data_IF_215048203485
#
_entry.id   IF_215048203485
#
_cell.length_a   1.000
_cell.length_b   1.000
_cell.length_c   1.000
_cell.angle_alpha   90.00
_cell.angle_beta   90.00
_cell.angle_gamma   90.00
#
_symmetry.space_group_name_H-M   'P 1'
#
loop_
_entity.id
_entity.type
_entity.pdbx_description
1 polymer ?
#
# COMPACT_ATOMS: atom_id res chain seq x y z
N UNK A 1 -29.41 -1.81 -14.94
CA UNK A 1 -28.37 -0.94 -15.05
C UNK A 1 -27.13 -1.08 -16.10
N UNK A 2 -26.68 -0.55 -17.26
CA UNK A 2 -25.95 -0.15 -18.33
C UNK A 2 -24.62 0.06 -17.31
N UNK A 3 -23.53 -0.85 -17.25
CA UNK A 3 -22.19 -0.44 -16.66
C UNK A 3 -21.60 0.60 -17.89
N UNK A 4 -21.17 1.79 -17.04
CA UNK A 4 -20.74 2.75 -17.80
C UNK A 4 -19.06 2.75 -18.28
N UNK A 5 -18.80 2.68 -18.97
CA UNK A 5 -17.05 2.38 -18.63
C UNK A 5 -16.68 3.82 -19.82
N UNK A 6 -15.52 3.99 -18.88
CA UNK A 6 -14.82 4.97 -19.34
C UNK A 6 -14.31 5.41 -20.01
N UNK A 7 -12.78 4.31 -20.57
CA UNK A 7 -12.25 4.04 -21.54
C UNK A 7 -11.60 2.65 -21.51
N UNK A 8 -11.51 2.16 -22.86
CA UNK A 8 -10.83 0.62 -23.09
C UNK A 8 -9.02 1.63 -23.86
N UNK A 9 -8.46 0.77 -23.24
CA UNK A 9 -7.18 0.82 -23.76
C UNK A 9 -6.65 -0.83 -24.50
N UNK A 10 -6.33 -0.58 -25.31
CA UNK A 10 -5.56 -1.50 -26.24
C UNK A 10 -4.34 -1.59 -25.95
N UNK A 11 -3.88 -2.97 -25.50
CA UNK A 11 -2.45 -3.36 -25.39
C UNK A 11 -1.45 -4.27 -25.94
N UNK A 12 -0.50 -4.89 -25.63
CA UNK A 12 0.32 -6.26 -25.99
C UNK A 12 0.20 -6.97 -24.99
N UNK A 13 -1.15 -7.49 -24.49
CA UNK A 13 -1.39 -8.55 -23.51
C UNK A 13 -2.32 -9.36 -24.01
N UNK A 14 -2.62 -10.42 -23.48
CA UNK A 14 -3.20 -11.46 -23.52
C UNK A 14 -4.21 -11.79 -23.22
N UNK A 15 -4.64 -11.40 -21.93
CA UNK A 15 -6.14 -11.46 -21.34
C UNK A 15 -6.52 -9.90 -21.19
N UNK A 16 -8.13 -9.44 -21.06
CA UNK A 16 -8.70 -8.78 -20.54
C UNK A 16 -8.21 -8.11 -19.47
N UNK A 17 -8.38 -7.03 -18.78
CA UNK A 17 -8.38 -6.97 -17.26
C UNK A 17 -9.56 -5.81 -16.75
N UNK A 18 -9.77 -6.12 -15.94
CA UNK A 18 -11.05 -4.78 -15.33
C UNK A 18 -10.78 -3.99 -14.51
N UNK A 19 -10.58 -2.58 -14.38
CA UNK A 19 -10.10 -1.58 -13.60
C UNK A 19 -11.04 -0.78 -12.59
N UNK A 20 -11.14 -0.47 -11.63
CA UNK A 20 -11.77 0.74 -10.81
C UNK A 20 -10.79 2.06 -10.17
N UNK A 21 -10.96 2.25 -11.37
CA UNK A 21 -10.33 3.68 -10.44
C UNK A 21 -10.87 4.46 -9.17
N UNK A 22 -9.79 5.31 -8.78
CA UNK A 22 -10.20 6.03 -7.61
C UNK A 22 -11.51 6.70 -7.53
N UNK A 23 -12.22 7.03 -8.37
CA UNK A 23 -13.36 7.94 -8.88
C UNK A 23 -14.40 6.68 -8.98
N UNK A 24 -13.94 5.88 -9.11
CA UNK A 24 -15.49 4.42 -8.76
C UNK A 24 -15.61 4.35 -10.91
N UNK A 25 -14.73 4.64 -11.63
CA UNK A 25 -14.83 4.62 -12.99
C UNK A 25 -14.15 3.18 -13.14
N UNK A 26 -14.88 2.62 -14.39
CA UNK A 26 -14.42 1.06 -15.13
C UNK A 26 -13.28 1.66 -16.03
N UNK A 27 -12.26 1.44 -15.72
CA UNK A 27 -11.03 1.43 -17.44
C UNK A 27 -11.20 -0.23 -17.46
N UNK A 28 -10.99 -0.91 -18.57
CA UNK A 28 -10.43 -2.18 -19.41
C UNK A 28 -8.92 -1.54 -20.02
N UNK A 29 -8.41 -2.72 -19.79
CA UNK A 29 -7.02 -3.06 -21.10
C UNK A 29 -7.35 -4.51 -21.40
N UNK A 30 -7.23 -4.57 -22.43
CA UNK A 30 -7.80 -5.13 -23.18
C UNK A 30 -6.72 -5.84 -24.69
N UNK A 31 -6.28 -6.86 -25.24
CA UNK A 31 -5.77 -6.96 -26.24
C UNK A 31 -5.77 -6.43 -27.33
N UNK A 32 -5.02 -6.24 -28.73
CA UNK A 32 -5.59 -5.02 -29.90
C UNK A 32 -6.47 -6.28 -30.51
N UNK A 33 -5.97 -7.92 -30.59
CA UNK A 33 -7.27 -8.28 -30.94
C UNK A 33 -8.17 -8.55 -30.88
N UNK A 34 -8.78 -8.15 -29.80
CA UNK A 34 -10.09 -8.09 -28.74
C UNK A 34 -10.71 -7.63 -29.46
N UNK A 35 -12.40 -8.35 -30.15
CA UNK A 35 -13.44 -7.61 -30.31
C UNK A 35 -14.57 -7.32 -29.10
N UNK A 36 -15.46 -6.03 -29.42
CA UNK A 36 -16.15 -5.53 -28.69
C UNK A 36 -16.98 -6.49 -28.17
N UNK A 37 -17.54 -7.67 -28.26
CA UNK A 37 -17.96 -8.74 -27.79
C UNK A 37 -17.28 -8.99 -27.00
N UNK A 38 -16.53 -9.59 -26.89
CA UNK A 38 -15.83 -10.35 -26.29
C UNK A 38 -15.24 -9.66 -24.83
N UNK A 39 -14.87 -8.35 -24.73
CA UNK A 39 -15.03 -7.55 -24.14
C UNK A 39 -16.33 -7.21 -22.85
N UNK A 40 -17.10 -7.32 -23.87
CA UNK A 40 -18.51 -6.87 -22.85
C UNK A 40 -18.97 -7.92 -22.27
N UNK A 41 -18.79 -9.77 -22.78
CA UNK A 41 -18.93 -10.73 -22.33
C UNK A 41 -18.20 -10.55 -21.17
N UNK A 42 -16.60 -10.12 -20.36
CA UNK A 42 -15.89 -10.32 -19.50
C UNK A 42 -16.64 -8.98 -18.74
N UNK A 43 -17.00 -8.39 -19.49
CA UNK A 43 -17.86 -6.70 -17.97
C UNK A 43 -18.85 -8.07 -17.23
N UNK A 44 -19.50 -8.06 -18.57
CA UNK A 44 -20.96 -9.11 -17.87
C UNK A 44 -21.11 -10.14 -17.00
N UNK A 45 -19.77 -10.88 -17.24
CA UNK A 45 -19.33 -12.25 -16.13
C UNK A 45 -19.10 -11.03 -15.07
N UNK A 46 -18.04 -10.37 -14.86
CA UNK A 46 -17.93 -9.81 -13.56
C UNK A 46 -18.75 -8.48 -13.48
N UNK A 47 -20.37 -8.68 -13.55
CA UNK A 47 -20.78 -7.12 -13.25
C UNK A 47 -20.84 -6.99 -11.97
N UNK A 48 -21.06 -8.47 -11.11
CA UNK A 48 -21.46 -7.81 -9.79
C UNK A 48 -20.33 -7.58 -8.51
N UNK A 49 -19.27 -8.53 -9.48
CA UNK A 49 -17.50 -7.19 -8.66
C UNK A 49 -17.40 -5.74 -8.93
N UNK A 50 -17.75 -5.76 -10.26
CA UNK A 50 -17.52 -4.38 -10.87
C UNK A 50 -18.71 -3.27 -9.44
N UNK A 51 -19.86 -3.81 -9.63
CA UNK A 51 -20.79 -2.77 -8.91
C UNK A 51 -20.36 -3.02 -7.00
N UNK A 52 -19.96 -4.01 -7.12
CA UNK A 52 -19.47 -4.08 -5.24
C UNK A 52 -18.10 -3.29 -5.16
N UNK A 53 -17.54 -2.93 -6.24
CA UNK A 53 -16.21 -2.17 -6.08
C UNK A 53 -16.44 -1.15 -6.04
N UNK A 54 -17.30 -0.40 -7.04
CA UNK A 54 -17.61 0.90 -7.12
C UNK A 54 -18.37 1.15 -5.63
N UNK A 55 -19.05 0.59 -5.54
CA UNK A 55 -19.34 0.97 -3.78
C UNK A 55 -18.95 0.94 -2.98
N UNK A 56 -17.64 -0.16 -2.83
CA UNK A 56 -16.69 -0.19 -1.56
C UNK A 56 -15.66 1.19 -1.97
N UNK A 57 -15.81 2.07 -2.75
CA UNK A 57 -14.56 3.12 -3.53
C UNK A 57 -15.75 4.27 -3.27
N UNK A 58 -16.78 4.23 -3.52
CA UNK A 58 -17.91 5.61 -3.17
C UNK A 58 -17.69 6.08 -1.38
N UNK A 59 -18.22 4.74 -0.65
CA UNK A 59 -18.03 4.44 0.72
C UNK A 59 -16.35 4.67 1.46
N UNK A 60 -15.39 5.15 0.81
CA UNK A 60 -14.56 5.36 0.47
C UNK A 60 -14.29 6.85 1.50
N UNK A 61 -13.72 7.07 2.61
CA UNK A 61 -13.72 8.65 2.95
C UNK A 61 -13.34 9.54 1.94
N UNK A 62 -14.24 10.59 1.76
CA UNK A 62 -14.22 11.63 0.91
C UNK A 62 -12.70 12.42 1.09
N UNK A 63 -12.43 12.51 2.33
CA UNK A 63 -11.11 12.95 2.48
C UNK A 63 -9.92 12.65 1.92
N UNK A 64 -9.78 11.55 1.12
CA UNK A 64 -8.71 11.40 0.70
C UNK A 64 -8.33 12.46 -0.75
N UNK A 65 -7.86 13.30 -1.11
CA UNK A 65 -8.13 14.71 -1.62
C UNK A 65 -6.20 14.17 -1.67
N UNK A 66 -5.45 14.58 -2.82
CA UNK A 66 -3.45 14.30 -2.75
C UNK A 66 -3.60 15.51 -1.33
N UNK A 67 -2.14 15.42 -0.95
CA UNK A 67 -1.82 16.64 0.21
C UNK A 67 -1.35 17.00 -0.49
N UNK A 68 -1.75 18.41 0.41
CA UNK A 68 -1.66 20.06 0.13
C UNK A 68 -0.50 20.59 0.76
N UNK A 69 -0.15 19.69 2.17
CA UNK A 69 0.78 20.72 2.96
C UNK A 69 0.39 21.30 3.99
N UNK A 70 -0.70 21.88 4.28
CA UNK A 70 -1.22 23.41 4.82
C UNK A 70 -1.33 22.93 6.33
N UNK A 71 -1.16 23.86 7.04
CA UNK A 71 -1.42 23.73 8.26
C UNK A 71 -2.69 23.18 8.89
N UNK A 72 -2.33 22.51 9.91
CA UNK A 72 -4.04 21.46 10.52
C UNK A 72 -4.03 20.04 9.62
N UNK A 73 -3.73 20.00 8.39
CA UNK A 73 -3.50 18.95 7.65
C UNK A 73 -3.14 17.54 8.46
N UNK A 74 -3.98 16.77 7.86
CA UNK A 74 -3.52 15.33 8.83
C UNK A 74 -2.63 14.14 8.14
N UNK A 75 -1.40 13.63 8.56
CA UNK A 75 -1.11 12.69 8.00
C UNK A 75 -0.57 11.85 8.52
N UNK A 76 -0.76 10.43 7.87
CA UNK A 76 -0.97 9.39 8.51
C UNK A 76 0.39 8.63 8.92
N UNK A 77 0.72 7.76 10.45
CA UNK A 77 1.83 7.89 10.84
C UNK A 77 2.02 6.45 11.59
N UNK A 78 2.02 5.16 11.56
CA UNK A 78 1.76 4.00 12.31
C UNK A 78 0.30 3.74 12.62
N UNK A 79 -0.84 4.22 11.72
CA UNK A 79 -1.97 4.15 11.96
C UNK A 79 -2.42 5.09 11.95
N UNK A 80 -1.82 6.29 12.85
CA UNK A 80 -2.55 7.39 13.66
C UNK A 80 -2.66 8.75 12.41
N UNK A 81 -3.26 9.73 12.72
CA UNK A 81 -2.96 10.76 11.84
C UNK A 81 -2.48 12.00 12.85
N UNK A 82 -1.68 12.86 12.34
CA UNK A 82 -0.56 13.74 13.01
C UNK A 82 -0.79 15.00 12.37
N UNK A 83 -0.90 16.13 13.33
CA UNK A 83 -1.26 17.33 12.16
C UNK A 83 0.50 17.94 12.09
N UNK A 84 -0.07 18.61 10.54
CA UNK A 84 1.12 19.21 10.21
C UNK A 84 1.05 20.91 10.49
N UNK A 85 2.64 21.51 11.25
CA UNK A 85 2.50 22.52 11.63
C UNK A 85 3.55 23.24 10.62
N UNK A 86 3.23 24.61 9.75
CA UNK A 86 3.90 25.14 9.15
C UNK A 86 5.02 25.55 10.20
N UNK A 87 6.49 25.59 10.14
CA UNK A 87 6.92 26.42 11.19
C UNK A 87 7.99 27.36 10.61
N UNK A 88 8.91 28.32 11.34
CA UNK A 88 9.49 29.36 11.19
C UNK A 88 11.33 28.49 10.52
N UNK A 89 12.12 29.34 10.63
CA UNK A 89 13.35 27.82 9.92
C UNK A 89 13.74 27.24 11.18
N UNK A 90 14.06 26.37 10.97
CA UNK A 90 14.68 24.92 11.50
C UNK A 90 15.55 24.35 11.20
N UNK A 91 16.27 23.49 11.84
CA UNK A 91 17.76 23.13 11.47
C UNK A 91 17.71 21.71 10.91
N UNK A 92 16.38 21.40 10.65
CA UNK A 92 15.81 20.16 9.48
C UNK A 92 14.83 20.50 9.17
N UNK A 93 14.43 20.10 7.58
CA UNK A 93 13.72 20.53 7.16
C UNK A 93 11.90 19.94 7.63
N UNK A 94 12.02 18.83 8.19
CA UNK A 94 10.81 18.18 8.60
C UNK A 94 10.92 17.29 10.51
N UNK A 95 10.69 17.59 11.29
CA UNK A 95 10.81 17.37 12.70
C UNK A 95 8.96 16.17 12.74
N UNK A 96 9.29 15.22 13.84
CA UNK A 96 8.00 14.52 14.18
C UNK A 96 8.25 14.37 15.55
N UNK A 97 7.62 14.88 16.23
CA UNK A 97 7.07 14.96 17.66
C UNK A 97 6.21 14.20 18.02
N UNK A 98 5.10 15.08 18.27
CA UNK A 98 3.63 14.80 18.84
C UNK A 98 2.78 14.94 17.88
N UNK A 99 3.00 16.04 16.26
CA UNK A 99 2.89 16.40 15.26
C UNK A 99 4.36 16.60 14.25
N UNK A 100 3.51 16.79 13.05
CA UNK A 100 4.65 16.96 12.32
C UNK A 100 5.20 19.21 11.98
N UNK A 101 6.55 19.28 12.13
CA UNK A 101 6.55 20.47 11.85
C UNK A 101 7.54 20.71 10.76
N UNK A 102 7.09 21.35 9.87
CA UNK A 102 7.68 21.50 8.55
C UNK A 102 8.29 22.77 8.39
N UNK A 103 9.56 23.22 8.20
CA UNK A 103 9.98 24.52 8.11
C UNK A 103 9.85 25.27 6.48
N UNK A 104 8.93 26.17 6.98
CA UNK A 104 8.47 26.98 5.56
C UNK A 104 9.38 27.07 4.40
N UNK A 105 10.46 27.30 4.79
CA UNK A 105 11.84 27.10 3.52
C UNK A 105 11.45 25.53 2.62
N UNK A 106 10.93 24.37 3.32
CA UNK A 106 10.90 23.44 3.14
C UNK A 106 9.57 22.78 2.06
N UNK A 107 8.68 24.10 2.08
CA UNK A 107 7.06 24.15 1.64
C UNK A 107 7.33 23.89 0.40
N UNK A 108 7.93 24.48 -0.67
CA UNK A 108 8.33 24.16 -2.27
C UNK A 108 8.37 22.39 -2.57
N UNK A 109 8.89 22.38 -1.43
CA UNK A 109 9.53 20.40 -1.68
C UNK A 109 9.03 19.39 -0.70
N UNK A 110 7.57 19.98 -0.04
CA UNK A 110 6.88 19.55 1.40
C UNK A 110 6.97 17.83 0.58
N UNK A 111 6.26 17.62 -0.53
CA UNK A 111 5.86 16.12 -0.76
C UNK A 111 7.60 15.29 -0.26
N UNK A 112 8.72 15.46 -1.26
CA UNK A 112 9.82 14.92 -1.36
C UNK A 112 10.46 14.69 -0.09
N UNK A 113 9.95 16.47 0.89
CA UNK A 113 10.66 15.89 2.28
C UNK A 113 10.50 14.84 3.26
N UNK A 114 8.79 14.72 2.92
CA UNK A 114 7.92 13.82 3.69
C UNK A 114 8.13 12.57 3.23
N UNK A 115 8.58 12.07 1.48
CA UNK A 115 8.97 10.67 1.37
C UNK A 115 10.08 10.61 1.97
N UNK A 116 11.07 11.22 1.77
CA UNK A 116 12.56 11.13 2.74
C UNK A 116 12.35 10.17 4.27
N UNK A 117 11.47 11.69 5.20
CA UNK A 117 11.73 11.24 6.06
C UNK A 117 10.81 10.06 6.37
N UNK A 118 9.72 9.87 5.41
CA UNK A 118 8.86 7.92 5.68
C UNK A 118 10.02 6.94 5.52
N UNK A 119 10.85 7.24 3.85
CA UNK A 119 11.86 6.01 3.57
C UNK A 119 12.46 5.88 5.37
N UNK A 120 13.27 6.98 6.10
CA UNK A 120 14.18 6.58 6.67
C UNK A 120 13.85 6.04 8.42
N UNK A 121 12.13 6.93 8.57
CA UNK A 121 11.52 5.81 9.67
C UNK A 121 11.01 4.40 9.55
N UNK A 122 10.56 4.20 8.32
CA UNK A 122 10.18 2.92 7.51
C UNK A 122 11.17 2.19 7.66
N UNK A 123 12.64 2.22 7.13
CA UNK A 123 13.40 1.68 6.87
C UNK A 123 14.35 1.04 8.62
N UNK A 124 13.91 2.36 9.54
CA UNK A 124 14.27 1.68 11.07
C UNK A 124 13.37 0.70 11.38
N UNK A 125 12.25 1.38 11.49
CA UNK A 125 10.93 0.85 12.35
C UNK A 125 10.80 -0.76 11.42
N UNK A 126 11.02 -1.07 10.25
CA UNK A 126 10.20 -2.46 9.69
C UNK A 126 11.89 -3.48 9.95
N UNK A 127 13.07 -2.82 9.51
CA UNK A 127 14.15 -3.49 9.86
C UNK A 127 14.04 -3.97 11.77
N UNK A 128 13.92 -2.96 12.46
CA UNK A 128 13.60 -3.68 14.22
C UNK A 128 12.66 -4.83 13.92
N UNK A 129 11.35 -4.89 13.11
CA UNK A 129 10.29 -5.97 13.28
C UNK A 129 10.84 -6.32 12.68
N UNK A 130 11.82 -7.29 11.10
CA UNK A 130 12.26 -8.00 10.20
C UNK A 130 12.74 -8.58 11.56
N UNK A 131 14.42 -8.14 12.17
CA UNK A 131 15.03 -8.58 13.21
C UNK A 131 14.48 -9.15 14.61
N UNK A 132 13.80 -8.69 14.86
CA UNK A 132 12.47 -9.43 16.17
C UNK A 132 11.90 -10.78 15.49
N UNK A 133 11.31 -10.65 14.81
CA UNK A 133 10.61 -12.12 14.24
C UNK A 133 11.31 -13.22 13.93
N UNK A 134 12.73 -12.50 12.85
CA UNK A 134 13.68 -13.38 12.19
C UNK A 134 14.05 -14.31 13.63
N UNK A 135 15.02 -13.58 14.26
CA UNK A 135 15.61 -14.22 15.63
C UNK A 135 14.70 -15.08 16.46
N UNK A 136 13.69 -14.78 16.52
CA UNK A 136 12.56 -15.58 17.30
C UNK A 136 12.37 -16.55 16.59
N UNK A 137 11.95 -16.50 15.73
CA UNK A 137 11.69 -17.75 14.62
C UNK A 137 13.06 -18.37 13.45
N UNK A 138 14.20 -17.75 13.61
CA UNK A 138 15.35 -18.46 13.21
C UNK A 138 15.33 -18.36 11.54
N UNK A 139 14.62 -17.68 10.90
CA UNK A 139 14.67 -17.08 9.50
C UNK A 139 15.91 -16.34 9.46
N UNK A 140 16.74 -16.95 8.00
CA UNK A 140 17.74 -16.15 8.25
C UNK A 140 17.91 -15.40 6.36
N UNK A 141 18.14 -14.07 6.38
CA UNK A 141 17.66 -12.84 5.26
C UNK A 141 19.01 -12.20 4.89
N UNK A 142 19.05 -11.62 3.96
CA UNK A 142 20.59 -10.84 3.46
C UNK A 142 20.34 -9.85 4.28
N UNK A 143 19.15 -8.74 3.65
CA UNK A 143 18.90 -7.59 3.94
C UNK A 143 17.31 -7.43 3.81
N UNK A 144 17.47 -5.85 4.42
CA UNK A 144 16.03 -5.11 4.37
C UNK A 144 16.38 -3.63 3.26
N UNK A 145 15.44 -3.75 2.47
CA UNK A 145 15.35 -2.86 1.57
C UNK A 145 13.88 -2.11 1.45
N UNK A 146 14.11 -0.52 1.23
CA UNK A 146 12.72 0.33 1.35
C UNK A 146 12.78 0.81 -0.18
N UNK A 147 11.78 0.93 -0.84
CA UNK A 147 11.29 0.56 -2.30
C UNK A 147 10.32 1.70 -2.12
N UNK A 148 9.84 2.33 -3.67
CA UNK A 148 8.82 3.23 -4.08
C UNK A 148 7.50 1.83 -4.60
N UNK A 149 7.44 0.75 -3.81
CA UNK A 149 7.04 0.23 -4.92
C UNK A 149 5.38 0.57 -4.94
N UNK A 150 4.30 0.22 -5.86
CA UNK A 150 2.98 0.96 -5.92
C UNK A 150 1.64 -0.18 -5.77
N UNK A 151 2.13 -1.28 -5.75
CA UNK A 151 1.49 -2.46 -6.16
C UNK A 151 1.38 -3.66 -5.38
N UNK A 152 2.42 -3.47 -4.69
CA UNK A 152 2.80 -4.69 -3.56
C UNK A 152 2.71 -4.01 -1.94
N UNK A 153 2.89 -4.89 -1.00
CA UNK A 153 3.06 -4.23 0.54
C UNK A 153 4.39 -5.11 1.11
N UNK A 154 5.14 -6.00 0.22
CA UNK A 154 6.29 -6.82 0.39
C UNK A 154 6.97 -7.34 -1.11
N UNK A 155 8.11 -7.78 -1.02
CA UNK A 155 8.53 -9.06 -2.09
C UNK A 155 9.60 -9.91 -1.01
N UNK A 156 10.13 -10.92 -0.88
CA UNK A 156 11.22 -11.84 -0.63
C UNK A 156 11.66 -12.08 -1.74
N UNK A 157 12.94 -11.91 -2.08
CA UNK A 157 13.83 -12.34 -3.44
C UNK A 157 15.20 -12.87 -3.45
N UNK A 158 15.76 -14.18 -3.19
CA UNK A 158 17.04 -14.17 -3.11
C UNK A 158 17.29 -13.75 -1.85
N UNK A 159 16.26 -14.21 -0.54
CA UNK A 159 17.37 -13.82 0.72
C UNK A 159 16.86 -12.48 1.10
N UNK A 160 16.61 -11.57 0.36
CA UNK A 160 16.75 -9.97 0.45
C UNK A 160 14.83 -9.15 0.29
N UNK A 161 14.79 -8.84 1.44
CA UNK A 161 12.91 -8.41 1.75
C UNK A 161 12.73 -6.99 1.35
N UNK A 162 11.74 -6.92 0.73
CA UNK A 162 11.74 -5.11 -0.09
C UNK A 162 10.45 -4.99 0.64
N UNK A 163 10.50 -3.45 1.40
CA UNK A 163 8.91 -2.84 1.42
C UNK A 163 8.97 -1.56 1.27
N UNK A 164 7.43 -1.18 0.83
CA UNK A 164 7.38 -0.01 0.45
C UNK A 164 7.12 0.97 1.58
N UNK A 165 7.88 2.03 1.28
CA UNK A 165 7.96 3.37 2.41
C UNK A 165 6.66 3.31 3.10
N UNK A 166 5.48 3.65 2.22
CA UNK A 166 4.23 3.81 2.45
C UNK A 166 4.06 2.58 3.85
N UNK A 167 4.18 1.62 3.60
CA UNK A 167 3.72 0.75 4.70
C UNK A 167 4.22 0.94 6.15
N UNK A 168 4.65 2.15 6.44
CA UNK A 168 4.92 2.94 7.98
C UNK A 168 3.86 3.35 8.25
N UNK A 169 3.17 4.34 7.36
CA UNK A 169 1.76 4.49 7.59
C UNK A 169 0.23 4.00 8.01
N UNK A 170 0.65 2.60 7.63
CA UNK A 170 -0.26 1.03 8.04
C UNK A 170 -0.05 1.20 9.85
N UNK A 171 -1.15 1.41 10.52
CA UNK A 171 -0.99 0.14 12.03
C UNK A 171 -0.20 -0.74 12.09
N UNK A 172 1.05 -0.67 13.75
CA UNK A 172 2.52 -1.70 13.65
C UNK A 172 1.64 -3.33 13.23
N UNK A 173 0.41 -3.54 13.66
CA UNK A 173 0.24 -5.10 13.89
C UNK A 173 -0.01 -5.23 12.18
N UNK A 174 -0.40 -4.50 11.40
CA UNK A 174 -0.60 -4.50 9.82
C UNK A 174 1.05 -4.11 9.09
N UNK A 175 1.95 -3.43 9.82
CA UNK A 175 3.23 -3.71 9.80
C UNK A 175 3.93 -4.86 9.52
N UNK A 176 3.73 -5.53 10.45
CA UNK A 176 4.01 -6.96 11.63
C UNK A 176 3.48 -7.81 10.33
N UNK A 177 2.45 -7.64 10.32
CA UNK A 177 1.84 -8.73 9.23
C UNK A 177 2.78 -9.30 7.57
N UNK A 178 2.56 -8.07 7.66
CA UNK A 178 3.45 -7.67 5.77
C UNK A 178 5.45 -8.24 6.49
N UNK A 179 5.68 -8.12 7.53
CA UNK A 179 7.07 -8.36 7.94
C UNK A 179 6.71 -10.17 7.90
N UNK A 180 5.81 -10.73 8.83
CA UNK A 180 5.86 -12.11 8.64
C UNK A 180 5.71 -12.77 7.40
N UNK A 181 4.56 -12.52 6.82
CA UNK A 181 4.22 -12.66 5.55
C UNK A 181 6.10 -12.73 4.58
N UNK A 182 6.50 -11.81 4.22
CA UNK A 182 7.62 -12.05 3.81
C UNK A 182 8.69 -12.74 4.18
N UNK A 183 8.97 -12.72 5.57
CA UNK A 183 9.87 -13.55 6.08
C UNK A 183 9.44 -15.34 5.92
N UNK A 184 8.20 -15.61 5.79
CA UNK A 184 7.78 -17.14 5.58
C UNK A 184 8.19 -17.01 3.88
N UNK A 185 7.99 -16.21 2.77
CA UNK A 185 8.72 -16.55 1.28
C UNK A 185 9.76 -16.83 1.76
N UNK A 186 10.53 -16.44 2.44
CA UNK A 186 12.09 -16.85 2.57
C UNK A 186 12.42 -18.67 2.64
N UNK A 187 11.56 -18.90 3.03
CA UNK A 187 11.11 -20.51 3.21
C UNK A 187 10.11 -21.63 1.81
N UNK A 188 8.91 -20.77 2.28
CA UNK A 188 7.43 -21.19 1.08
C UNK A 188 7.37 -19.89 0.72
N UNK A 189 7.92 -20.40 -0.89
CA UNK A 189 7.79 -19.49 -2.45
C UNK A 189 6.06 -19.11 -2.28
N UNK A 190 5.02 -20.12 -2.71
CA UNK A 190 4.17 -19.93 -3.12
C UNK A 190 3.19 -19.88 -1.78
N UNK A 191 1.92 -19.12 -1.89
CA UNK A 191 1.22 -19.14 -0.96
C UNK A 191 -0.24 -20.62 -0.65
N UNK A 192 0.37 -21.78 -0.94
CA UNK A 192 0.16 -22.69 -0.64
C UNK A 192 -0.73 -22.91 0.76
N UNK A 193 -1.06 -24.15 1.04
CA UNK A 193 -1.81 -24.20 2.49
C UNK A 193 -0.48 -24.15 3.13
N UNK A 194 0.01 -24.85 3.05
CA UNK A 194 1.60 -24.70 4.43
C UNK A 194 2.22 -23.31 4.69
N UNK A 195 2.06 -22.43 3.34
CA UNK A 195 2.39 -21.00 3.57
C UNK A 195 1.76 -20.28 4.74
N UNK A 196 0.00 -20.18 4.45
CA UNK A 196 -0.30 -20.33 5.11
C UNK A 196 -1.16 -20.28 6.54
N UNK A 197 -0.16 -22.05 6.89
CA UNK A 197 -0.44 -23.01 7.83
C UNK A 197 0.88 -21.99 8.92
N UNK A 198 1.90 -21.61 8.30
CA UNK A 198 3.18 -21.10 9.09
C UNK A 198 2.62 -19.71 9.36
N UNK A 199 2.42 -18.90 8.10
CA UNK A 199 1.60 -17.81 9.02
C UNK A 199 0.51 -17.71 9.68
N UNK A 200 -0.20 -18.23 10.12
CA UNK A 200 -0.78 -18.54 11.32
C UNK A 200 -0.32 -18.49 12.07
N UNK A 201 0.45 -20.02 12.84
CA UNK A 201 1.19 -20.10 13.72
C UNK A 201 1.93 -18.49 14.12
N UNK A 202 2.78 -18.09 13.67
CA UNK A 202 3.38 -16.71 13.63
C UNK A 202 2.51 -15.51 14.26
N UNK A 203 1.51 -15.38 13.77
CA UNK A 203 0.29 -14.56 14.06
C UNK A 203 -0.87 -15.12 13.72
N UNK A 204 -1.79 -15.73 14.54
CA UNK A 204 -2.98 -16.51 14.70
C UNK A 204 -4.12 -15.54 14.07
N UNK A 205 -4.29 -14.34 14.62
CA UNK A 205 -4.79 -13.16 13.51
C UNK A 205 -4.51 -12.67 12.31
N UNK A 206 -3.88 -13.65 11.79
CA UNK A 206 -3.05 -12.83 10.40
C UNK A 206 -4.20 -12.29 9.27
N UNK A 207 -5.73 -12.86 9.51
CA UNK A 207 -6.66 -12.28 8.37
C UNK A 207 -7.19 -11.35 9.04
N UNK A 208 -7.44 -10.69 9.76
CA UNK A 208 -7.56 -9.49 10.53
C UNK A 208 -6.87 -8.49 9.87
N UNK A 209 -5.23 -8.52 9.60
CA UNK A 209 -4.04 -7.84 8.95
C UNK A 209 -4.75 -7.45 7.62
N UNK A 210 -4.60 -8.81 6.99
CA UNK A 210 -4.91 -8.99 6.08
C UNK A 210 -5.76 -8.44 5.10
N UNK A 211 -6.91 -8.22 6.11
CA UNK A 211 -8.28 -7.63 5.97
C UNK A 211 -8.03 -6.07 5.77
N UNK A 212 -7.31 -5.43 6.80
CA UNK A 212 -7.18 -4.13 6.92
C UNK A 212 -6.49 -3.44 5.79
N UNK A 213 -5.69 -3.94 5.19
CA UNK A 213 -4.93 -3.79 4.05
C UNK A 213 -5.51 -3.99 2.74
N UNK A 214 -6.32 -4.59 2.77
CA UNK A 214 -7.51 -4.81 1.30
C UNK A 214 -8.30 -3.68 1.65
N UNK A 215 -9.17 -3.41 2.95
CA UNK A 215 -9.92 -2.43 2.75
C UNK A 215 -9.30 -0.39 3.02
N UNK A 216 -8.21 -0.87 3.62
CA UNK A 216 -7.40 0.86 4.28
C UNK A 216 -6.03 1.20 3.38
N UNK A 217 -5.67 0.51 2.02
CA UNK A 217 -4.75 0.39 1.56
C UNK A 217 -4.90 1.98 0.70
N UNK A 218 -5.66 2.05 0.30
CA UNK A 218 -6.18 3.84 -0.65
C UNK A 218 -5.13 4.54 0.33
N UNK A 219 -5.36 4.45 1.65
CA UNK A 219 -4.96 6.01 2.79
C UNK A 219 -3.77 5.74 2.92
N UNK A 220 -2.77 4.78 2.51
CA UNK A 220 -1.53 4.88 2.16
C UNK A 220 -0.70 5.60 1.11
N UNK A 221 -1.01 6.77 0.84
CA UNK A 221 -0.63 7.73 -0.11
C UNK A 221 -0.21 8.98 0.55
N UNK A 222 0.45 9.58 0.12
CA UNK A 222 1.02 11.42 0.06
C UNK A 222 0.16 12.15 -1.13
#
# INVERSE_FOLDING_TARGET
MDIEIEKIIRTKRKTIALYITDGATLIIKAPFNANDKTIMGVVLKHKKWIEQKKIEIGERDPKFSPKEFVNGEGLLHLGRYYRLKIVGDQEVPLKFENEFYLSRNALPQAKEVFIEWYKKIAYDKISERVRRYAQKRGFKYNMVKITNAQKRWGSSSNGNLNFPWRLIMAPLPVIDYVVIHELVHLEEKNHTKAFWDRVKMLMPNYEKYKGWLKKNSYLLRL
#
